data_IF_600160429988
#
_entry.id   IF_600160429988
#
_cell.length_a   1.000
_cell.length_b   1.000
_cell.length_c   1.000
_cell.angle_alpha   90.00
_cell.angle_beta   90.00
_cell.angle_gamma   90.00
#
_symmetry.space_group_name_H-M   'P 1'
#
loop_
_entity.id
_entity.type
_entity.pdbx_description
1 polymer ?
#
# COMPACT_ATOMS: atom_id res chain seq x y z
N UNK A 1 21.03 -6.18 -14.00
CA UNK A 1 22.09 -5.33 -13.74
C UNK A 1 23.06 -5.89 -12.31
N UNK A 2 22.01 -6.62 -11.41
CA UNK A 2 23.33 -7.16 -10.44
C UNK A 2 23.46 -7.99 -10.58
N UNK A 3 23.33 -9.03 -11.44
CA UNK A 3 23.92 -10.12 -11.87
C UNK A 3 25.50 -10.12 -12.16
N UNK A 4 25.68 -8.60 -13.30
CA UNK A 4 26.58 -8.72 -14.09
C UNK A 4 27.22 -7.93 -13.31
N UNK A 5 26.90 -7.01 -12.10
CA UNK A 5 28.00 -6.29 -11.33
C UNK A 5 28.52 -6.88 -10.08
N UNK A 6 27.58 -7.98 -9.95
CA UNK A 6 28.49 -9.24 -9.01
C UNK A 6 29.27 -9.90 -9.46
N UNK A 7 28.97 -10.39 -10.87
CA UNK A 7 29.77 -11.25 -11.28
C UNK A 7 31.31 -10.43 -11.85
N UNK A 8 31.58 -8.88 -12.14
CA UNK A 8 32.22 -7.78 -12.09
C UNK A 8 33.30 -8.01 -11.05
N UNK A 9 32.65 -7.82 -9.67
CA UNK A 9 33.32 -7.81 -8.42
C UNK A 9 33.43 -8.92 -7.67
N UNK A 10 33.20 -9.95 -8.09
CA UNK A 10 33.44 -11.53 -7.73
C UNK A 10 34.00 -11.88 -8.91
N UNK A 11 35.26 -11.80 -9.14
CA UNK A 11 35.68 -12.32 -10.30
C UNK A 11 35.18 -14.48 -10.57
N UNK A 12 35.41 -14.54 -12.11
CA UNK A 12 34.52 -16.03 -12.61
C UNK A 12 35.20 -16.75 -12.71
N UNK A 13 36.88 -16.62 -11.71
CA UNK A 13 38.01 -17.95 -11.25
C UNK A 13 37.75 -18.74 -10.20
N UNK A 14 37.54 -19.75 -10.86
CA UNK A 14 37.41 -20.98 -9.63
C UNK A 14 36.35 -21.23 -8.90
N UNK A 15 35.78 -22.07 -8.59
CA UNK A 15 35.08 -22.88 -7.43
C UNK A 15 35.88 -23.47 -6.35
N UNK A 16 36.96 -22.38 -5.69
CA UNK A 16 38.01 -22.07 -4.41
C UNK A 16 37.87 -20.59 -3.98
N UNK A 17 37.65 -19.61 -4.15
CA UNK A 17 37.09 -18.40 -3.48
C UNK A 17 37.27 -18.53 -1.90
N UNK A 18 35.96 -19.28 -1.02
CA UNK A 18 36.21 -19.06 0.34
C UNK A 18 36.12 -20.57 0.98
N UNK A 19 37.62 -21.41 1.29
CA UNK A 19 37.82 -21.86 1.97
C UNK A 19 37.29 -21.71 3.51
N UNK A 20 36.11 -22.67 4.06
CA UNK A 20 35.44 -22.42 5.15
C UNK A 20 36.36 -21.99 6.93
N UNK A 21 37.69 -21.82 6.18
CA UNK A 21 38.60 -21.86 7.14
C UNK A 21 39.54 -20.63 7.12
N UNK A 22 39.82 -20.07 6.20
CA UNK A 22 40.57 -19.45 5.89
C UNK A 22 40.55 -18.01 6.64
N UNK A 23 40.76 -17.41 7.44
CA UNK A 23 40.72 -16.23 8.41
C UNK A 23 41.67 -15.16 7.65
N UNK A 24 42.38 -15.46 6.42
CA UNK A 24 42.54 -14.88 5.28
C UNK A 24 41.39 -13.86 4.59
N UNK A 25 40.32 -14.75 4.12
CA UNK A 25 39.00 -14.34 3.75
C UNK A 25 38.00 -12.83 4.45
N UNK A 26 38.19 -13.42 5.64
CA UNK A 26 37.69 -12.29 6.49
C UNK A 26 38.72 -11.50 6.76
N UNK A 27 39.63 -11.06 6.88
CA UNK A 27 40.90 -10.25 6.77
C UNK A 27 40.83 -9.20 5.66
N UNK A 28 40.60 -10.32 4.14
CA UNK A 28 40.61 -9.26 3.16
C UNK A 28 39.22 -8.64 3.35
N UNK A 29 38.03 -8.75 3.78
CA UNK A 29 36.95 -8.19 3.39
C UNK A 29 36.77 -7.09 4.66
N UNK A 30 37.61 -7.05 5.95
CA UNK A 30 37.99 -6.17 6.74
C UNK A 30 38.08 -4.89 6.07
N UNK A 31 39.81 -5.10 5.44
CA UNK A 31 40.56 -3.99 4.94
C UNK A 31 39.54 -3.66 4.00
N UNK A 32 38.68 -3.98 3.35
CA UNK A 32 38.10 -3.33 2.05
C UNK A 32 36.53 -2.32 2.92
N UNK A 33 36.38 -2.40 3.63
CA UNK A 33 35.88 -1.72 4.58
C UNK A 33 36.51 -0.99 5.12
N UNK A 34 36.70 -1.26 5.90
CA UNK A 34 38.19 -0.17 6.90
C UNK A 34 38.92 1.10 5.56
N UNK A 35 38.25 1.70 5.44
CA UNK A 35 38.86 2.83 4.75
C UNK A 35 39.44 3.90 4.66
N UNK A 36 39.80 4.04 6.17
CA UNK A 36 40.69 4.57 6.82
C UNK A 36 41.49 4.38 7.27
N UNK A 37 41.90 2.99 7.24
CA UNK A 37 43.02 1.80 7.62
C UNK A 37 43.57 2.34 9.25
N UNK A 38 41.95 2.67 10.58
CA UNK A 38 42.35 3.25 11.66
C UNK A 38 42.36 1.69 12.15
N UNK A 39 41.96 0.32 11.18
CA UNK A 39 42.05 -1.38 12.50
C UNK A 39 40.63 -0.94 12.64
N UNK A 40 39.28 -0.71 12.63
CA UNK A 40 38.10 -0.59 12.64
C UNK A 40 37.52 -0.06 11.35
N UNK A 41 36.56 -0.64 11.77
CA UNK A 41 34.62 -0.31 10.78
C UNK A 41 33.96 -0.18 11.31
N UNK A 42 33.82 1.23 10.97
CA UNK A 42 32.34 1.98 11.61
C UNK A 42 31.09 2.00 10.75
N UNK A 43 29.98 2.53 11.11
CA UNK A 43 28.80 2.23 10.91
C UNK A 43 28.76 2.86 9.45
N UNK A 44 29.44 4.03 9.08
CA UNK A 44 29.71 4.59 7.75
C UNK A 44 30.43 4.14 7.07
N UNK A 45 31.46 3.57 7.12
CA UNK A 45 32.34 3.11 6.14
C UNK A 45 31.79 1.23 6.30
N UNK A 46 31.22 0.55 7.09
CA UNK A 46 30.37 -0.26 6.34
C UNK A 46 28.96 -0.15 5.71
N UNK A 47 28.43 0.83 6.05
CA UNK A 47 27.51 1.51 5.08
C UNK A 47 27.68 1.60 3.38
N UNK A 48 29.13 2.52 3.85
CA UNK A 48 29.50 2.50 2.06
C UNK A 48 30.16 1.35 1.50
N UNK A 49 30.71 0.49 2.31
CA UNK A 49 31.04 -0.89 2.03
C UNK A 49 30.16 -1.81 1.30
N UNK A 50 28.68 -1.97 2.12
CA UNK A 50 27.63 -2.17 1.03
C UNK A 50 27.29 -2.03 0.38
N UNK A 51 27.11 -0.56 0.11
CA UNK A 51 26.89 0.50 -0.89
C UNK A 51 27.77 0.17 -2.50
N UNK A 52 28.97 0.12 -2.07
CA UNK A 52 29.39 -0.31 -3.22
C UNK A 52 29.05 -1.69 -3.76
N UNK A 53 29.52 -2.65 -2.82
CA UNK A 53 29.05 -4.19 -3.26
C UNK A 53 27.48 -4.50 -3.34
N UNK A 54 26.48 -3.02 -3.89
CA UNK A 54 25.22 -3.27 -4.06
C UNK A 54 24.46 -3.98 -3.48
N UNK A 55 24.99 -3.88 -2.01
CA UNK A 55 23.88 -4.79 -0.87
C UNK A 55 23.21 -4.04 -0.24
N UNK A 56 23.25 -2.54 -0.50
CA UNK A 56 22.49 -1.23 0.01
C UNK A 56 20.88 -1.14 0.60
N UNK A 57 21.12 -1.51 2.32
CA UNK A 57 19.59 -1.61 2.88
C UNK A 57 19.89 -0.65 4.01
N UNK A 58 19.13 0.39 4.51
CA UNK A 58 18.97 1.32 5.59
C UNK A 58 19.05 0.58 6.45
N UNK A 59 19.74 0.59 7.64
CA UNK A 59 19.51 0.13 9.02
C UNK A 59 20.49 -1.53 8.53
N UNK A 60 20.85 -2.05 7.62
CA UNK A 60 21.95 -3.26 7.53
C UNK A 60 23.14 -2.59 8.31
N UNK A 61 24.13 -1.49 8.17
CA UNK A 61 24.91 -1.31 8.81
C UNK A 61 25.57 -1.22 10.22
N UNK A 62 23.69 -0.31 10.81
CA UNK A 62 23.77 -0.29 12.13
C UNK A 62 23.43 -1.69 12.69
N UNK A 63 22.37 -2.68 12.31
CA UNK A 63 22.55 -3.76 13.40
C UNK A 63 23.40 -4.37 13.18
N UNK A 64 24.37 -4.57 12.09
CA UNK A 64 25.77 -5.46 12.16
C UNK A 64 26.67 -4.92 13.25
N UNK A 65 27.35 -3.45 12.95
CA UNK A 65 27.88 -2.91 14.56
C UNK A 65 27.32 -3.33 15.38
N UNK A 66 25.85 -3.00 15.86
CA UNK A 66 25.38 -2.94 17.29
C UNK A 66 25.12 -4.16 17.51
N UNK A 67 25.36 -5.62 16.87
CA UNK A 67 25.46 -6.54 17.42
C UNK A 67 26.69 -7.55 17.49
N UNK A 68 27.41 -7.03 16.22
CA UNK A 68 29.17 -7.58 16.80
C UNK A 68 30.03 -6.56 17.50
N UNK A 69 29.70 -5.41 18.22
CA UNK A 69 30.43 -4.49 18.88
C UNK A 69 30.18 -4.95 20.74
N UNK A 70 31.08 -5.58 21.10
CA UNK A 70 31.31 -6.71 22.09
C UNK A 70 31.53 -5.18 23.24
N UNK A 71 32.44 -4.38 23.23
CA UNK A 71 32.98 -3.23 23.70
C UNK A 71 31.99 -1.84 23.89
N UNK A 72 31.08 -2.06 23.13
CA UNK A 72 30.35 -0.79 22.88
C UNK A 72 31.13 0.91 22.80
N UNK A 73 31.76 0.54 21.96
CA UNK A 73 32.88 1.82 21.23
C UNK A 73 32.18 2.51 19.77
N UNK A 74 31.22 1.31 19.51
CA UNK A 74 30.28 2.33 18.38
C UNK A 74 31.04 1.88 17.05
N UNK A 75 32.00 1.32 17.05
CA UNK A 75 32.86 0.35 15.98
C UNK A 75 32.96 -1.08 16.08
N UNK A 76 33.57 -1.75 15.11
CA UNK A 76 33.96 -3.08 15.39
C UNK A 76 35.46 -3.73 14.86
N UNK A 77 36.32 -3.37 15.70
CA UNK A 77 37.41 -4.67 15.77
C UNK A 77 37.34 -5.60 14.77
N UNK A 78 38.97 -5.69 14.52
CA UNK A 78 38.72 -6.89 13.40
C UNK A 78 38.71 -8.63 14.41
N UNK A 79 38.41 -8.73 15.75
CA UNK A 79 38.28 -9.60 15.87
C UNK A 79 36.78 -9.79 16.47
N UNK A 80 36.06 -8.35 16.72
CA UNK A 80 34.38 -8.13 16.74
C UNK A 80 34.07 -9.00 15.39
N UNK A 81 34.43 -8.27 14.24
CA UNK A 81 34.43 -8.53 13.17
C UNK A 81 33.75 -9.46 12.99
N UNK A 82 35.23 -10.78 13.06
CA UNK A 82 35.46 -11.85 12.48
C UNK A 82 34.31 -12.85 13.53
N UNK A 83 34.35 -12.55 14.96
CA UNK A 83 33.31 -13.29 15.44
C UNK A 83 32.12 -13.10 14.99
N UNK A 84 31.42 -11.75 15.43
CA UNK A 84 30.12 -11.45 13.98
C UNK A 84 29.88 -12.53 13.32
N UNK A 85 30.78 -12.40 12.23
CA UNK A 85 30.60 -13.52 10.63
C UNK A 85 30.71 -14.94 11.26
N UNK A 86 31.54 -15.22 12.17
CA UNK A 86 31.17 -16.43 12.39
C UNK A 86 30.17 -17.16 12.72
N UNK A 87 29.42 -16.00 13.83
CA UNK A 87 28.27 -17.18 14.40
C UNK A 87 27.03 -16.19 13.27
N UNK A 88 27.38 -15.62 12.52
CA UNK A 88 26.42 -15.23 11.49
C UNK A 88 26.42 -16.22 10.77
N UNK A 89 27.59 -16.76 10.53
CA UNK A 89 27.29 -18.28 9.33
C UNK A 89 26.82 -19.14 9.56
N UNK A 90 26.98 -19.61 11.10
CA UNK A 90 26.57 -20.43 11.84
C UNK A 90 25.11 -21.05 11.98
N UNK A 91 24.55 -19.20 12.30
CA UNK A 91 22.92 -18.84 11.85
C UNK A 91 22.12 -19.27 10.46
N UNK A 92 23.53 -18.72 9.60
CA UNK A 92 22.64 -19.00 7.68
C UNK A 92 22.97 -20.47 7.44
N UNK A 93 23.95 -21.29 8.43
CA UNK A 93 23.98 -22.81 8.16
C UNK A 93 22.86 -23.50 8.67
N UNK A 94 22.64 -23.69 10.34
CA UNK A 94 21.34 -23.81 10.63
C UNK A 94 19.81 -23.40 9.57
N UNK A 95 20.06 -21.80 9.01
CA UNK A 95 18.41 -22.02 8.56
C UNK A 95 18.35 -22.29 6.93
N UNK A 96 20.25 -22.52 6.22
CA UNK A 96 20.15 -23.74 4.65
C UNK A 96 19.43 -24.84 5.35
N UNK A 97 19.98 -25.78 6.03
CA UNK A 97 19.92 -26.98 6.71
C UNK A 97 18.24 -26.69 6.76
N UNK A 98 17.44 -26.37 7.44
CA UNK A 98 16.09 -26.11 7.17
C UNK A 98 15.03 -25.93 6.04
N UNK A 99 16.47 -25.17 4.71
CA UNK A 99 15.18 -24.80 3.42
C UNK A 99 15.63 -26.39 2.87
N UNK A 100 16.74 -27.17 3.00
CA UNK A 100 17.45 -28.09 2.03
C UNK A 100 16.66 -29.41 3.15
N UNK A 101 15.21 -30.06 2.31
CA UNK A 101 14.73 -31.07 3.43
C UNK A 101 14.79 -32.36 2.89
N UNK A 102 15.36 -32.77 1.66
CA UNK A 102 15.51 -33.59 1.12
C UNK A 102 17.72 -33.90 1.13
N UNK A 103 18.03 -33.16 2.21
CA UNK A 103 19.16 -33.05 2.49
C UNK A 103 20.28 -33.56 1.43
N UNK A 104 20.32 -33.36 0.17
CA UNK A 104 21.09 -32.57 -1.16
C UNK A 104 21.94 -31.88 -1.31
N UNK A 105 22.11 -30.96 -0.23
CA UNK A 105 22.76 -29.95 -0.18
C UNK A 105 23.01 -29.07 -0.83
N UNK A 106 21.51 -29.08 -1.78
CA UNK A 106 20.98 -27.56 -2.89
C UNK A 106 19.75 -27.47 -2.29
N UNK A 107 19.01 -26.43 -2.56
CA UNK A 107 17.87 -25.61 -2.38
C UNK A 107 17.25 -25.59 -3.59
N UNK A 108 16.72 -26.05 -3.70
CA UNK A 108 15.59 -25.72 -5.13
C UNK A 108 14.10 -25.34 -4.92
N UNK A 109 13.32 -25.29 -5.81
CA UNK A 109 12.30 -24.52 -6.21
C UNK A 109 10.86 -24.82 -4.90
N UNK A 110 10.62 -26.27 -5.10
CA UNK A 110 10.04 -27.32 -4.28
C UNK A 110 9.99 -27.04 -3.29
N UNK A 111 11.42 -26.91 -2.47
CA UNK A 111 11.67 -26.59 -1.30
C UNK A 111 11.85 -25.37 -0.36
N UNK A 112 11.59 -24.55 -1.73
CA UNK A 112 11.22 -22.90 -1.38
C UNK A 112 9.58 -22.63 -1.10
N UNK A 113 9.36 -23.35 -2.03
CA UNK A 113 7.46 -23.34 -2.00
C UNK A 113 7.12 -23.78 -0.68
N UNK A 114 7.89 -24.91 -0.19
CA UNK A 114 7.02 -26.12 1.03
C UNK A 114 7.77 -24.70 2.00
N UNK A 115 8.39 -24.55 2.12
CA UNK A 115 9.23 -23.41 3.39
C UNK A 115 7.93 -22.51 3.66
N UNK A 116 7.99 -21.32 2.30
CA UNK A 116 6.86 -20.40 2.54
C UNK A 116 5.85 -21.33 2.68
N UNK A 117 5.33 -22.37 2.09
CA UNK A 117 4.09 -22.27 2.56
C UNK A 117 3.45 -23.22 4.34
N UNK A 118 4.49 -23.19 4.59
CA UNK A 118 4.81 -23.90 6.13
C UNK A 118 4.31 -22.48 6.83
N UNK A 119 4.92 -21.38 6.37
CA UNK A 119 4.77 -19.83 7.08
C UNK A 119 2.85 -19.26 6.82
N UNK A 120 2.36 -20.07 6.18
CA UNK A 120 1.57 -19.69 5.23
C UNK A 120 1.24 -18.58 4.08
N UNK A 121 2.19 -18.75 3.37
CA UNK A 121 2.65 -18.02 1.86
C UNK A 121 2.86 -18.81 0.89
N UNK A 122 1.83 -19.02 0.32
CA UNK A 122 1.56 -19.63 -1.00
C UNK A 122 2.49 -18.86 -1.79
N UNK A 123 3.09 -19.27 -2.82
CA UNK A 123 3.70 -19.53 -4.19
C UNK A 123 3.63 -20.15 -5.04
N UNK A 124 3.86 -19.58 -6.04
CA UNK A 124 3.66 -20.37 -7.58
C UNK A 124 5.41 -20.92 -7.92
N UNK A 125 5.39 -21.63 -8.63
CA UNK A 125 6.75 -22.11 -9.15
C UNK A 125 7.76 -21.21 -9.74
N UNK A 126 7.29 -20.40 -10.19
CA UNK A 126 7.69 -19.32 -10.98
C UNK A 126 8.35 -18.18 -10.25
N UNK A 127 7.74 -17.96 -9.01
CA UNK A 127 7.71 -17.16 -8.30
C UNK A 127 9.12 -18.14 -7.42
N UNK A 128 8.92 -18.68 -6.86
CA UNK A 128 10.43 -19.93 -6.38
C UNK A 128 11.56 -19.69 -7.07
N UNK A 129 11.20 -19.98 -8.38
CA UNK A 129 12.67 -20.17 -9.19
C UNK A 129 12.90 -18.59 -9.42
N UNK A 130 12.41 -17.43 -9.41
CA UNK A 130 12.95 -16.09 -9.21
C UNK A 130 13.71 -15.59 -8.05
N UNK A 131 13.59 -16.44 -7.39
CA UNK A 131 14.08 -16.66 -5.91
C UNK A 131 15.85 -17.47 -6.25
N UNK A 132 15.28 -18.54 -6.78
CA UNK A 132 16.63 -19.31 -6.58
C UNK A 132 17.24 -18.50 -7.77
N UNK A 133 17.02 -17.74 -8.47
CA UNK A 133 17.80 -16.90 -10.15
C UNK A 133 18.40 -15.68 -8.89
N UNK A 134 18.09 -15.52 -7.91
CA UNK A 134 18.45 -14.06 -7.29
C UNK A 134 19.99 -14.29 -6.35
N UNK A 135 19.82 -15.97 -5.94
CA UNK A 135 20.69 -16.09 -5.38
C UNK A 135 22.09 -16.97 -6.02
N UNK A 136 21.40 -17.88 -7.19
CA UNK A 136 22.13 -19.08 -8.24
C UNK A 136 23.33 -18.07 -9.16
N UNK A 137 24.51 -18.44 -8.61
CA UNK A 137 25.48 -17.87 -9.39
C UNK A 137 25.66 -18.68 -10.67
N UNK A 138 26.18 -19.78 -10.60
CA UNK A 138 26.44 -20.52 -11.98
C UNK A 138 25.10 -20.92 -12.53
N UNK A 139 24.34 -20.79 -12.48
CA UNK A 139 23.02 -20.83 -13.78
C UNK A 139 22.21 -22.22 -13.42
N UNK A 140 22.31 -23.49 -12.28
CA UNK A 140 22.17 -24.50 -12.02
C UNK A 140 20.56 -24.78 -11.86
N UNK A 141 19.78 -23.25 -10.98
CA UNK A 141 18.76 -23.33 -10.71
C UNK A 141 18.36 -24.12 -9.90
N UNK A 142 19.43 -24.09 -8.92
CA UNK A 142 19.30 -24.94 -7.72
C UNK A 142 20.77 -23.69 -6.77
N UNK A 143 20.21 -23.85 -5.53
CA UNK A 143 21.61 -22.97 -4.71
C UNK A 143 22.21 -23.92 -3.54
N UNK A 144 23.40 -23.82 -3.88
CA UNK A 144 24.52 -24.49 -2.76
C UNK A 144 24.95 -23.84 -1.63
N UNK A 145 25.68 -24.17 -0.40
CA UNK A 145 25.56 -23.56 0.69
C UNK A 145 26.35 -22.49 0.53
N UNK A 146 27.50 -22.46 -0.62
CA UNK A 146 28.48 -21.15 -1.04
C UNK A 146 27.41 -19.87 -1.75
N UNK A 147 26.56 -20.50 -2.14
CA UNK A 147 26.02 -19.25 -2.85
C UNK A 147 24.67 -18.63 -2.05
N UNK A 148 24.27 -19.74 -1.47
CA UNK A 148 23.49 -19.19 -0.13
C UNK A 148 24.12 -18.44 1.16
N UNK A 149 25.37 -18.67 1.11
CA UNK A 149 26.46 -17.64 2.50
C UNK A 149 26.49 -16.61 2.01
N UNK A 150 27.46 -16.80 0.40
CA UNK A 150 27.69 -15.58 -0.25
C UNK A 150 26.54 -14.25 -0.59
N UNK A 151 25.53 -14.68 -1.10
CA UNK A 151 24.26 -14.15 -0.73
C UNK A 151 23.83 -13.53 0.36
N UNK A 152 23.95 -13.90 1.14
CA UNK A 152 23.40 -13.49 3.21
C UNK A 152 24.15 -13.06 4.01
N UNK A 153 25.75 -13.16 3.94
CA UNK A 153 26.59 -13.28 4.69
C UNK A 153 26.58 -11.62 5.40
N UNK A 154 26.68 -10.64 4.57
CA UNK A 154 26.56 -9.43 4.60
C UNK A 154 25.11 -8.38 4.66
N UNK A 155 23.77 -9.65 5.27
CA UNK A 155 22.62 -9.04 4.98
C UNK A 155 22.33 -9.52 7.05
N UNK A 156 21.89 -8.60 7.59
CA UNK A 156 21.82 -9.36 9.23
C UNK A 156 20.21 -9.91 9.46
N UNK A 157 20.12 -11.39 8.58
CA UNK A 157 18.83 -12.02 8.57
C UNK A 157 19.12 -13.27 9.35
N UNK A 158 19.13 -13.57 10.57
CA UNK A 158 19.29 -14.37 11.29
C UNK A 158 18.81 -16.09 11.83
N UNK A 159 17.40 -15.70 11.25
CA UNK A 159 16.54 -17.12 11.01
C UNK A 159 15.98 -17.13 9.49
N UNK A 160 15.29 -18.33 9.16
CA UNK A 160 14.56 -18.39 7.90
C UNK A 160 13.51 -17.11 7.52
N UNK A 161 12.73 -16.96 8.92
CA UNK A 161 11.91 -15.77 8.86
C UNK A 161 12.20 -14.35 8.19
N UNK A 162 13.35 -14.29 8.95
CA UNK A 162 14.19 -12.78 8.41
C UNK A 162 14.08 -13.03 6.22
N UNK A 163 15.21 -14.09 6.42
CA UNK A 163 15.52 -14.60 5.15
C UNK A 163 14.08 -14.66 4.19
N UNK A 164 12.57 -15.10 4.48
CA UNK A 164 11.66 -14.71 3.66
C UNK A 164 10.99 -13.61 3.52
N UNK A 165 11.40 -12.68 5.12
CA UNK A 165 11.36 -10.97 4.45
C UNK A 165 12.08 -10.59 3.78
N UNK A 166 13.53 -11.19 3.42
CA UNK A 166 14.14 -10.67 2.41
C UNK A 166 13.84 -10.96 1.34
N UNK A 167 13.42 -11.94 0.89
CA UNK A 167 12.37 -12.31 -0.24
C UNK A 167 11.34 -11.57 -0.95
N UNK A 168 10.20 -11.52 0.75
CA UNK A 168 9.04 -10.82 -0.03
C UNK A 168 9.48 -9.38 -0.03
N UNK A 169 10.60 -8.45 0.25
CA UNK A 169 10.78 -7.32 0.02
C UNK A 169 11.79 -6.77 -0.87
N UNK A 170 12.86 -7.98 -1.09
CA UNK A 170 13.62 -7.71 -2.10
C UNK A 170 13.32 -8.28 -3.29
N UNK A 171 12.77 -9.43 -3.56
CA UNK A 171 12.11 -10.03 -4.78
C UNK A 171 10.74 -9.62 -5.54
N UNK A 172 9.93 -8.68 -5.05
CA UNK A 172 8.83 -8.44 -5.34
C UNK A 172 7.83 -9.49 -5.53
N UNK A 173 8.06 -10.89 -4.52
CA UNK A 173 6.96 -11.71 -4.17
C UNK A 173 5.71 -10.39 -3.59
N UNK A 174 4.75 -10.42 -4.92
CA UNK A 174 3.44 -9.93 -4.51
C UNK A 174 2.31 -10.53 -4.30
N UNK A 175 2.58 -11.30 -2.91
CA UNK A 175 1.45 -11.86 -2.37
C UNK A 175 0.37 -10.74 -2.08
N UNK A 176 -0.27 -10.17 -3.26
CA UNK A 176 -1.24 -9.08 -3.31
C UNK A 176 -1.82 -8.55 -2.51
N UNK A 177 -1.20 -7.80 -1.89
CA UNK A 177 -1.40 -6.55 -0.62
C UNK A 177 -1.93 -5.61 -1.20
N UNK A 178 -3.56 -5.92 -1.17
CA UNK A 178 -4.41 -4.72 -2.19
C UNK A 178 -4.20 -3.76 -1.51
N UNK A 179 -4.36 -2.42 -2.48
CA UNK A 179 -4.25 -1.17 -2.11
C UNK A 179 -5.51 -0.71 -1.11
N UNK A 180 -5.45 -1.09 0.29
CA UNK A 180 -6.39 -0.39 1.45
C UNK A 180 -5.88 -0.42 2.29
N UNK A 181 -4.84 -0.61 3.11
CA UNK A 181 -4.12 -0.85 4.36
C UNK A 181 -2.97 -0.48 3.98
N UNK A 182 -1.95 0.64 5.05
CA UNK A 182 -0.41 0.54 4.27
C UNK A 182 -0.45 -1.18 5.34
N UNK A 183 1.07 -1.33 4.71
CA UNK A 183 1.44 -3.04 5.19
C UNK A 183 1.77 -2.64 6.52
N UNK A 184 1.46 -3.63 7.83
CA UNK A 184 1.43 -3.40 8.87
C UNK A 184 2.87 -2.49 9.26
N UNK A 185 2.84 -1.30 9.74
CA UNK A 185 3.95 -0.54 10.39
C UNK A 185 4.50 -1.77 10.65
N UNK A 186 5.86 -1.77 10.95
CA UNK A 186 6.65 -3.17 11.21
C UNK A 186 6.53 -2.78 12.56
N UNK A 187 7.23 -3.62 13.48
CA UNK A 187 7.34 -3.37 15.37
C UNK A 187 8.30 -2.32 15.51
N UNK A 188 9.39 -2.29 14.28
CA UNK A 188 10.02 -1.26 14.08
C UNK A 188 10.08 -0.13 14.12
N UNK A 189 9.34 0.16 13.18
CA UNK A 189 8.64 1.25 12.31
C UNK A 189 7.68 2.00 13.53
N UNK A 190 7.04 1.13 14.11
CA UNK A 190 6.04 1.64 15.72
C UNK A 190 6.63 1.83 16.59
N UNK A 191 8.06 1.48 16.92
CA UNK A 191 9.09 1.83 17.93
C UNK A 191 9.72 3.33 17.39
N UNK A 192 10.01 3.34 15.85
CA UNK A 192 10.56 4.54 15.59
C UNK A 192 9.63 6.00 15.38
N UNK A 193 10.56 7.13 15.71
CA UNK A 193 9.85 8.45 15.61
C UNK A 193 9.34 8.39 14.36
N UNK A 194 9.11 7.62 13.56
CA UNK A 194 9.26 7.71 12.17
C UNK A 194 7.42 7.75 11.92
N UNK A 195 6.54 7.07 12.59
CA UNK A 195 5.27 6.17 12.01
C UNK A 195 4.24 7.21 12.25
N UNK A 196 4.33 8.64 13.22
CA UNK A 196 3.68 9.58 13.22
C UNK A 196 3.43 10.55 12.25
N UNK A 197 5.23 10.41 11.58
CA UNK A 197 5.27 11.60 10.65
C UNK A 197 4.58 11.29 9.32
N UNK A 198 4.83 10.11 8.79
CA UNK A 198 4.17 9.02 7.64
C UNK A 198 2.61 9.45 7.63
N UNK A 199 1.68 9.05 9.18
CA UNK A 199 0.34 9.42 8.75
C UNK A 199 0.31 11.00 8.97
N UNK A 200 1.18 11.67 9.19
CA UNK A 200 0.69 13.09 9.19
C UNK A 200 1.19 13.53 7.63
N UNK A 201 2.20 13.11 7.15
CA UNK A 201 2.05 13.35 5.66
C UNK A 201 1.19 12.71 5.07
N UNK A 202 1.05 11.43 4.94
CA UNK A 202 -0.40 11.13 4.53
C UNK A 202 -1.29 11.66 4.40
N UNK A 203 -1.96 12.13 5.92
CA UNK A 203 -3.15 13.41 6.06
C UNK A 203 -3.06 14.40 5.20
N UNK A 204 -1.73 14.88 5.33
CA UNK A 204 -2.23 16.65 4.73
C UNK A 204 -1.90 15.96 3.43
N UNK A 205 -1.03 14.99 2.44
CA UNK A 205 -1.15 14.88 1.35
C UNK A 205 -2.61 14.63 0.69
N UNK A 206 -3.48 13.92 1.72
CA UNK A 206 -4.97 13.76 1.61
C UNK A 206 -5.94 15.08 1.38
N UNK A 207 -5.43 16.03 2.64
CA UNK A 207 -6.52 16.90 2.84
C UNK A 207 -5.95 18.17 1.57
N UNK A 208 -4.69 18.29 1.41
CA UNK A 208 -4.69 18.83 0.13
C UNK A 208 -4.99 18.31 -1.39
N UNK A 209 -4.95 17.19 -1.78
CA UNK A 209 -5.31 16.66 -2.90
C UNK A 209 -6.80 16.84 -2.80
N UNK A 210 -7.61 16.26 -1.92
CA UNK A 210 -9.03 16.51 -1.51
C UNK A 210 -9.58 17.84 -2.23
N UNK A 211 -9.07 18.88 -1.09
CA UNK A 211 -8.83 20.51 -1.40
C UNK A 211 -8.88 21.04 -2.71
N UNK A 212 -8.08 20.69 -3.37
CA UNK A 212 -6.94 20.67 -4.96
C UNK A 212 -8.42 20.36 -5.88
N UNK A 213 -9.01 19.41 -5.58
CA UNK A 213 -9.88 18.44 -6.39
C UNK A 213 -11.29 18.86 -5.97
N UNK A 214 -11.70 19.74 -4.76
CA UNK A 214 -13.14 19.97 -4.28
C UNK A 214 -13.83 20.25 -5.47
N UNK A 215 -13.40 21.27 -6.06
CA UNK A 215 -14.37 22.04 -7.37
C UNK A 215 -14.83 20.97 -8.25
N UNK A 216 -14.12 19.74 -8.45
CA UNK A 216 -14.78 18.35 -9.25
C UNK A 216 -15.15 17.41 -8.70
N UNK A 217 -15.34 17.47 -7.27
CA UNK A 217 -16.39 16.63 -6.78
C UNK A 217 -17.69 17.37 -6.50
N UNK A 218 -17.79 18.42 -6.00
CA UNK A 218 -18.68 19.30 -6.32
C UNK A 218 -19.27 19.17 -7.31
N UNK A 219 -19.28 19.38 -8.60
CA UNK A 219 -19.50 19.14 -9.91
C UNK A 219 -20.14 17.85 -10.16
N UNK A 220 -19.44 16.64 -9.83
CA UNK A 220 -19.91 15.33 -9.91
C UNK A 220 -20.84 15.47 -9.09
N UNK A 221 -21.09 15.21 -8.20
CA UNK A 221 -22.49 15.48 -6.97
C UNK A 221 -23.48 16.36 -7.47
N UNK A 222 -23.33 17.25 -8.40
CA UNK A 222 -24.07 18.23 -8.42
C UNK A 222 -24.93 17.67 -10.05
N UNK A 223 -24.09 17.14 -10.82
CA UNK A 223 -24.52 16.72 -11.67
C UNK A 223 -25.35 15.13 -11.61
N UNK A 224 -24.90 14.28 -10.59
CA UNK A 224 -25.60 13.22 -10.66
C UNK A 224 -27.10 13.43 -9.65
N UNK A 225 -27.40 14.31 -9.30
CA UNK A 225 -28.56 15.10 -8.76
C UNK A 225 -28.98 15.27 -9.61
N UNK A 226 -29.45 16.62 -10.15
CA UNK A 226 -29.51 17.67 -11.07
C UNK A 226 -29.58 17.59 -12.27
N UNK A 227 -28.71 16.53 -12.80
CA UNK A 227 -28.75 16.33 -14.43
C UNK A 227 -30.05 14.90 -14.81
N UNK A 228 -30.67 15.33 -15.78
CA UNK A 228 -31.80 14.80 -16.27
C UNK A 228 -31.48 14.68 -17.78
N UNK A 229 -32.61 13.90 -18.59
CA UNK A 229 -32.74 13.81 -20.31
C UNK A 229 -32.98 15.11 -20.40
N UNK A 230 -34.02 15.41 -20.04
CA UNK A 230 -34.54 17.28 -19.70
C UNK A 230 -33.70 18.42 -19.97
N UNK A 231 -32.91 17.80 -19.01
CA UNK A 231 -32.03 18.74 -18.35
C UNK A 231 -30.82 18.35 -18.65
N UNK A 232 -30.25 18.17 -19.40
CA UNK A 232 -28.57 17.90 -19.60
C UNK A 232 -27.87 18.98 -19.23
N UNK A 233 -26.54 18.49 -17.80
CA UNK A 233 -26.26 19.74 -17.92
C UNK A 233 -24.23 19.41 -18.31
N UNK A 234 -23.97 20.42 -19.04
CA UNK A 234 -22.54 20.03 -19.61
C UNK A 234 -21.58 20.70 -18.44
N UNK A 235 -20.81 20.08 -18.54
CA UNK A 235 -18.95 20.59 -17.77
C UNK A 235 -19.70 22.37 -17.09
N UNK A 236 -19.31 22.81 -18.25
CA UNK A 236 -19.13 24.19 -18.02
C UNK A 236 -20.45 25.37 -17.46
N UNK A 237 -21.45 24.42 -18.56
CA UNK A 237 -22.74 25.17 -17.26
C UNK A 237 -23.44 24.61 -16.26
N UNK A 238 -22.57 23.21 -15.51
CA UNK A 238 -22.49 22.98 -14.16
C UNK A 238 -21.79 23.87 -13.23
N UNK A 239 -20.59 24.14 -13.73
CA UNK A 239 -19.77 25.24 -12.96
C UNK A 239 -20.38 26.72 -12.94
N UNK A 240 -20.99 26.77 -14.13
CA UNK A 240 -22.04 28.83 -14.33
C UNK A 240 -22.94 28.79 -13.12
N UNK A 241 -23.62 27.51 -13.73
CA UNK A 241 -24.41 27.22 -12.41
C UNK A 241 -24.67 26.81 -10.57
N UNK A 242 -23.24 26.61 -10.48
CA UNK A 242 -22.58 26.39 -9.22
C UNK A 242 -22.90 27.96 -8.50
N UNK A 243 -21.12 28.43 -9.27
CA UNK A 243 -20.77 30.02 -9.63
C UNK A 243 -22.13 31.06 -9.39
N UNK A 244 -22.94 31.07 -9.97
CA UNK A 244 -24.04 31.99 -10.59
C UNK A 244 -25.25 31.77 -9.23
N UNK A 245 -25.24 30.93 -8.60
CA UNK A 245 -25.85 30.22 -7.13
C UNK A 245 -25.63 30.94 -5.80
N UNK A 246 -23.70 30.78 -5.99
CA UNK A 246 -23.27 30.82 -4.59
C UNK A 246 -21.76 31.81 -4.54
N UNK A 247 -21.67 32.17 -5.83
CA UNK A 247 -20.00 32.88 -6.47
C UNK A 247 -18.82 31.71 -6.26
N UNK A 248 -17.83 32.37 -6.37
CA UNK A 248 -17.20 31.49 -6.76
C UNK A 248 -16.06 30.10 -5.53
N UNK A 249 -16.52 31.02 -4.33
CA UNK A 249 -16.12 30.26 -2.91
C UNK A 249 -17.33 28.81 -2.93
N UNK A 250 -18.47 28.63 -3.40
CA UNK A 250 -19.20 27.93 -3.34
C UNK A 250 -18.87 26.79 -3.82
N UNK A 251 -18.35 26.70 -4.91
CA UNK A 251 -17.00 25.16 -5.59
C UNK A 251 -16.39 24.21 -4.37
N UNK A 252 -16.11 24.81 -3.47
CA UNK A 252 -15.52 24.18 -2.44
C UNK A 252 -16.42 23.91 -1.19
N UNK A 253 -18.22 23.64 -1.27
CA UNK A 253 -18.89 23.62 -0.35
C UNK A 253 -18.90 22.22 -0.05
N UNK A 254 -19.03 21.69 1.42
CA UNK A 254 -19.21 19.85 1.76
C UNK A 254 -17.22 19.76 1.89
N UNK A 255 -16.30 20.29 1.15
CA UNK A 255 -14.74 20.32 1.50
C UNK A 255 -14.52 20.12 2.99
N UNK A 256 -14.76 20.71 3.58
CA UNK A 256 -14.34 20.61 5.36
C UNK A 256 -14.80 19.35 5.86
N UNK A 257 -15.95 19.30 5.84
CA UNK A 257 -16.26 17.64 6.37
C UNK A 257 -15.61 16.30 5.61
N UNK A 258 -15.11 16.74 4.33
CA UNK A 258 -14.91 15.81 3.10
C UNK A 258 -13.36 15.38 3.77
N UNK A 259 -12.32 16.70 4.49
CA UNK A 259 -11.04 16.55 4.76
C UNK A 259 -11.40 15.99 6.24
N UNK A 260 -12.08 16.89 6.55
CA UNK A 260 -12.39 16.10 8.32
C UNK A 260 -12.58 14.38 8.71
N UNK A 261 -13.41 14.19 7.37
CA UNK A 261 -13.48 12.61 7.84
C UNK A 261 -12.72 11.70 7.87
N UNK A 262 -11.36 12.13 7.50
CA UNK A 262 -10.14 11.69 7.01
C UNK A 262 -9.95 10.62 8.26
N UNK A 263 -9.47 11.69 9.33
CA UNK A 263 -8.96 11.00 10.37
C UNK A 263 -9.71 9.94 11.26
N UNK A 264 -10.92 10.39 11.79
CA UNK A 264 -11.67 9.38 12.35
C UNK A 264 -12.10 7.76 11.60
N UNK A 265 -12.16 8.20 10.17
CA UNK A 265 -12.28 6.82 9.09
C UNK A 265 -10.77 5.92 9.55
N UNK A 266 -9.69 6.82 8.59
CA UNK A 266 -8.91 5.70 9.01
C UNK A 266 -8.09 5.26 10.74
N UNK A 267 -8.75 6.14 11.75
CA UNK A 267 -8.78 6.02 13.04
C UNK A 267 -9.35 4.44 13.24
N UNK A 268 -11.22 4.32 13.03
CA UNK A 268 -11.67 3.30 13.34
C UNK A 268 -11.39 1.90 12.47
N UNK A 269 -11.14 2.75 10.98
CA UNK A 269 -10.27 1.00 10.76
C UNK A 269 -9.43 0.72 10.81
N UNK A 270 -8.40 1.22 11.60
CA UNK A 270 -7.40 0.56 12.62
C UNK A 270 -7.76 -0.16 13.52
N UNK A 271 -8.12 0.82 14.21
CA UNK A 271 -8.87 0.07 15.71
C UNK A 271 -9.38 -1.39 15.46
N UNK A 272 -10.30 -1.04 14.37
CA UNK A 272 -11.62 -2.10 14.33
C UNK A 272 -10.69 -3.39 13.61
N UNK A 273 -9.17 -3.15 12.64
CA UNK A 273 -8.63 -4.15 12.08
C UNK A 273 -7.97 -4.91 13.05
N UNK A 274 -7.27 -3.98 14.25
CA UNK A 274 -6.56 -4.40 15.26
C UNK A 274 -7.19 -5.50 16.37
N UNK A 275 -8.83 -5.25 16.38
CA UNK A 275 -9.43 -5.91 16.76
C UNK A 275 -10.14 -7.32 16.30
N UNK A 276 -9.88 -7.16 15.04
CA UNK A 276 -10.40 -8.64 14.03
C UNK A 276 -9.54 -9.39 14.10
N UNK A 277 -8.06 -9.02 13.79
CA UNK A 277 -7.23 -9.34 14.16
C UNK A 277 -7.00 -10.14 14.99
N UNK A 278 -7.08 -9.93 15.89
CA UNK A 278 -6.78 -10.34 17.99
C UNK A 278 -7.86 -11.83 18.33
N UNK A 279 -9.22 -11.69 17.15
CA UNK A 279 -9.85 -12.34 16.92
C UNK A 279 -9.66 -13.99 16.57
N UNK A 280 -9.34 -13.22 15.09
CA UNK A 280 -8.96 -14.36 14.39
C UNK A 280 -7.49 -14.60 14.49
N UNK A 281 -6.73 -14.27 14.92
CA UNK A 281 -5.40 -14.94 15.60
C UNK A 281 -5.91 -16.33 16.41
N UNK A 282 -4.94 -17.09 16.42
CA UNK A 282 -4.76 -18.52 17.36
C UNK A 282 -3.49 -18.16 18.31
N UNK A 283 -3.25 -18.33 19.21
CA UNK A 283 -2.51 -17.55 20.34
C UNK A 283 -1.15 -18.96 19.71
N UNK A 284 0.04 -17.47 19.02
CA UNK A 284 1.62 -18.44 19.00
C UNK A 284 1.39 -18.44 17.22
N UNK A 285 0.76 -18.30 16.48
CA UNK A 285 0.96 -18.66 15.58
C UNK A 285 0.64 -17.04 14.51
N UNK A 286 1.42 -16.93 13.66
CA UNK A 286 1.27 -15.84 12.61
C UNK A 286 0.27 -16.03 11.30
N UNK A 287 -0.89 -14.56 11.47
CA UNK A 287 -2.32 -14.59 10.83
C UNK A 287 -1.81 -15.12 9.07
N UNK A 288 -2.58 -16.27 8.76
CA UNK A 288 -2.77 -16.88 7.46
C UNK A 288 -3.28 -15.29 6.44
N UNK A 289 -2.73 -15.68 5.42
CA UNK A 289 -3.28 -14.61 4.81
C UNK A 289 -5.30 -13.98 4.27
N UNK A 290 -5.69 -15.25 4.12
CA UNK A 290 -7.03 -15.30 4.27
C UNK A 290 -8.01 -14.34 5.27
N UNK A 291 -6.98 -14.55 6.50
CA UNK A 291 -7.42 -13.87 7.82
C UNK A 291 -7.35 -12.63 7.65
N UNK A 292 -6.06 -12.16 7.33
CA UNK A 292 -5.78 -11.02 7.24
C UNK A 292 -7.06 -10.39 6.36
N UNK A 293 -6.90 -10.44 5.37
CA UNK A 293 -7.92 -10.24 3.90
C UNK A 293 -9.29 -10.35 4.70
N UNK A 294 -10.04 -10.74 5.12
CA UNK A 294 -11.07 -10.83 6.12
C UNK A 294 -10.85 -9.91 7.33
N UNK A 295 -9.96 -9.74 8.20
CA UNK A 295 -10.09 -8.81 9.11
C UNK A 295 -9.77 -7.20 8.69
N UNK A 296 -9.50 -7.55 7.37
CA UNK A 296 -9.35 -6.02 6.49
C UNK A 296 -10.82 -5.35 6.28
N UNK A 297 -11.58 -6.57 5.46
CA UNK A 297 -12.73 -6.27 5.15
C UNK A 297 -13.47 -6.10 5.94
N UNK A 298 -13.61 -6.90 7.11
CA UNK A 298 -14.88 -5.95 7.89
C UNK A 298 -13.93 -5.04 8.96
N UNK A 299 -12.95 -4.41 8.87
CA UNK A 299 -12.40 -3.26 9.32
C UNK A 299 -12.69 -2.51 8.44
N UNK A 300 -12.39 -2.17 7.00
CA UNK A 300 -13.46 -1.31 6.33
C UNK A 300 -15.05 -1.31 6.23
N UNK A 301 -15.42 -2.63 6.45
CA UNK A 301 -17.10 -2.17 6.98
C UNK A 301 -17.65 -1.81 7.79
N UNK A 302 -16.73 -1.78 9.37
CA UNK A 302 -17.46 -1.37 10.48
C UNK A 302 -16.78 0.53 10.68
N UNK A 303 -15.35 0.61 10.10
CA UNK A 303 -15.07 2.07 9.69
C UNK A 303 -16.03 2.52 8.94
N UNK A 304 -16.60 1.87 7.91
CA UNK A 304 -17.72 2.79 6.81
C UNK A 304 -18.91 2.83 6.94
N UNK A 305 -19.54 2.08 8.55
CA UNK A 305 -20.71 2.14 9.25
C UNK A 305 -20.66 3.19 10.11
N UNK A 306 -19.36 3.34 10.53
CA UNK A 306 -19.51 4.34 11.54
C UNK A 306 -18.84 6.07 11.03
N UNK A 307 -19.01 6.07 9.88
CA UNK A 307 -18.85 6.80 9.53
C UNK A 307 -19.60 7.47 8.48
N UNK A 308 -20.44 6.54 8.06
CA UNK A 308 -21.52 6.55 6.70
C UNK A 308 -22.88 8.17 7.51
N UNK A 309 -22.97 8.45 8.53
CA UNK A 309 -23.35 9.63 8.74
C UNK A 309 -22.64 11.52 8.25
N UNK A 310 -21.25 10.98 8.48
CA UNK A 310 -20.68 12.36 7.69
C UNK A 310 -20.40 12.13 6.26
N UNK A 311 -20.68 10.80 5.78
CA UNK A 311 -21.05 10.45 3.88
C UNK A 311 -22.34 11.70 3.93
N UNK A 312 -23.01 11.20 4.66
CA UNK A 312 -24.79 11.76 4.31
C UNK A 312 -24.39 13.70 4.34
N UNK A 313 -23.94 14.04 5.50
CA UNK A 313 -23.96 15.37 5.69
C UNK A 313 -22.67 16.34 4.81
N UNK A 314 -21.85 15.20 4.04
CA UNK A 314 -20.82 15.56 2.74
C UNK A 314 -21.97 16.22 2.05
N UNK A 315 -22.81 15.27 1.26
CA UNK A 315 -23.37 15.07 0.26
C UNK A 315 -24.75 16.08 0.32
N UNK A 316 -25.41 16.87 1.36
CA UNK A 316 -26.33 17.47 1.58
C UNK A 316 -25.57 18.73 1.57
N UNK A 317 -24.22 18.89 2.28
CA UNK A 317 -23.38 20.09 2.45
C UNK A 317 -22.99 20.51 1.13
N UNK A 318 -22.71 19.90 0.25
CA UNK A 318 -21.63 20.07 -0.97
C UNK A 318 -23.14 20.23 -1.64
N UNK A 319 -24.19 19.74 -2.02
CA UNK A 319 -25.62 20.22 -2.66
C UNK A 319 -26.54 21.43 -2.44
N UNK A 320 -26.10 21.64 -0.38
CA UNK A 320 -27.25 22.67 -0.03
C UNK A 320 -26.84 24.20 -1.11
N UNK A 321 -27.42 25.03 -0.94
CA UNK A 321 -28.21 26.25 -1.49
C UNK A 321 -28.01 27.31 -0.50
N UNK A 322 -27.44 28.40 -0.97
CA UNK A 322 -27.19 29.79 -0.34
C UNK A 322 -28.09 29.95 0.73
N UNK A 323 -27.54 29.96 2.15
CA UNK A 323 -28.58 30.04 3.31
C UNK A 323 -28.98 29.06 3.86
N UNK A 324 -29.09 27.48 3.21
CA UNK A 324 -30.09 26.54 3.71
C UNK A 324 -29.50 26.10 5.12
N UNK A 325 -27.90 26.11 5.65
CA UNK A 325 -27.37 25.00 6.33
C UNK A 325 -26.41 26.55 6.80
N UNK A 326 -26.58 26.90 8.28
CA UNK A 326 -25.28 28.18 8.99
C UNK A 326 -24.13 27.07 8.67
N UNK A 327 -24.16 25.83 8.89
CA UNK A 327 -22.84 25.18 9.06
C UNK A 327 -22.92 23.80 8.87
N UNK A 328 -22.06 22.63 9.40
CA UNK A 328 -22.34 21.10 9.34
C UNK A 328 -23.69 20.66 10.27
N UNK A 329 -23.29 21.09 11.68
CA UNK A 329 -23.90 21.01 13.03
C UNK A 329 -25.25 21.70 12.98
N UNK A 330 -25.52 22.62 11.98
CA UNK A 330 -27.49 23.07 12.00
C UNK A 330 -27.54 21.94 10.68
N UNK A 331 -26.80 21.43 9.91
CA UNK A 331 -27.57 20.65 8.80
C UNK A 331 -27.73 19.36 9.68
N UNK A 332 -26.91 18.48 10.63
CA UNK A 332 -27.13 17.57 11.00
C UNK A 332 -28.24 17.42 12.39
N UNK A 333 -28.34 19.13 12.85
CA UNK A 333 -29.87 18.98 14.10
C UNK A 333 -30.78 19.22 12.75
N UNK A 334 -30.67 19.72 11.70
CA UNK A 334 -31.95 19.68 10.68
C UNK A 334 -32.17 18.47 10.13
N UNK A 335 -31.37 17.65 9.73
CA UNK A 335 -31.61 16.38 9.33
C UNK A 335 -32.26 15.50 10.67
N UNK A 336 -31.50 15.84 11.76
CA UNK A 336 -32.15 14.79 12.81
C UNK A 336 -33.38 15.22 13.07
N UNK A 337 -33.80 16.21 13.06
CA UNK A 337 -35.34 17.31 13.70
C UNK A 337 -36.71 16.66 12.46
N UNK A 338 -36.02 16.87 10.81
CA UNK A 338 -37.26 16.85 9.82
C UNK A 338 -37.22 15.23 9.64
N UNK A 339 -35.85 14.80 9.12
CA UNK A 339 -35.36 13.16 8.63
C UNK A 339 -35.81 11.97 9.38
N UNK A 340 -35.68 12.44 10.85
CA UNK A 340 -34.85 11.30 11.91
C UNK A 340 -33.95 10.77 11.87
N UNK A 341 -33.23 9.87 12.74
CA UNK A 341 -31.41 9.60 12.86
C UNK A 341 -31.55 8.28 12.06
N UNK A 342 -32.68 7.46 10.75
CA UNK A 342 -32.45 6.61 9.77
C UNK A 342 -31.69 7.62 8.41
N UNK A 343 -32.20 8.98 8.87
CA UNK A 343 -32.11 9.61 7.00
C UNK A 343 -30.14 9.95 7.23
N UNK A 344 -29.02 9.61 8.16
CA UNK A 344 -27.96 9.27 8.32
C UNK A 344 -27.55 8.29 7.34
N UNK A 345 -28.39 7.60 7.58
CA UNK A 345 -27.44 5.86 6.47
C UNK A 345 -28.38 6.03 5.11
N UNK A 346 -29.40 6.84 4.69
CA UNK A 346 -30.34 6.70 3.24
C UNK A 346 -28.65 6.62 2.48
N UNK A 347 -28.93 5.69 1.88
CA UNK A 347 -27.80 4.61 0.46
C UNK A 347 -26.98 4.07 0.94
N UNK A 348 -26.65 3.78 2.14
CA UNK A 348 -26.06 2.62 2.76
C UNK A 348 -26.19 0.71 1.91
N UNK A 349 -26.94 0.57 1.84
CA UNK A 349 -27.09 -0.51 0.86
C UNK A 349 -26.97 -0.55 -0.79
N UNK A 350 -26.55 0.60 -1.70
CA UNK A 350 -25.95 0.59 -2.19
C UNK A 350 -24.75 1.15 -2.23
N UNK A 351 -24.00 1.34 -1.35
CA UNK A 351 -22.85 1.67 -0.75
C UNK A 351 -22.36 1.15 -1.03
N UNK A 352 -22.82 -0.61 0.19
CA UNK A 352 -22.31 -2.10 0.65
C UNK A 352 -22.28 -3.09 -0.47
N UNK A 353 -23.37 -2.68 -1.73
CA UNK A 353 -22.79 -3.48 -2.35
C UNK A 353 -22.43 -2.91 -3.73
N UNK A 354 -21.81 -1.71 -3.93
CA UNK A 354 -21.23 -1.36 -4.83
C UNK A 354 -19.85 -1.63 -4.64
N UNK A 355 -19.17 -1.51 -3.13
CA UNK A 355 -17.76 -2.04 -2.85
C UNK A 355 -17.44 -3.05 -3.12
N UNK A 356 -18.58 -4.31 -3.39
CA UNK A 356 -18.00 -5.82 -3.59
C UNK A 356 -17.11 -5.53 -5.16
N UNK A 357 -17.94 -5.48 -6.49
CA UNK A 357 -17.55 -5.19 -7.60
C UNK A 357 -16.49 -3.95 -7.89
N UNK A 358 -16.48 -3.44 -6.98
CA UNK A 358 -15.13 -2.18 -7.58
C UNK A 358 -13.98 -3.00 -7.12
N UNK A 359 -13.98 -3.44 -5.50
CA UNK A 359 -12.88 -4.14 -5.02
C UNK A 359 -12.28 -4.92 -5.97
N UNK A 360 -13.32 -6.10 -6.26
CA UNK A 360 -13.14 -7.46 -7.28
C UNK A 360 -12.59 -6.60 -8.64
N UNK A 361 -13.35 -5.93 -9.28
CA UNK A 361 -12.79 -5.83 -10.63
C UNK A 361 -10.86 -4.80 -10.21
N UNK A 362 -10.97 -3.72 -9.52
CA UNK A 362 -10.00 -3.28 -9.32
C UNK A 362 -8.41 -3.90 -8.79
N UNK A 363 -8.46 -5.35 -7.83
CA UNK A 363 -8.07 -6.06 -7.92
C UNK A 363 -7.57 -7.22 -8.87
N UNK A 364 -8.19 -7.48 -9.56
CA UNK A 364 -8.38 -8.32 -10.99
C UNK A 364 -7.45 -7.82 -12.08
N UNK A 365 -7.84 -6.46 -11.91
CA UNK A 365 -7.32 -5.64 -13.36
C UNK A 365 -5.85 -5.09 -12.43
N UNK A 366 -5.84 -4.56 -11.57
CA UNK A 366 -4.71 -4.20 -10.97
C UNK A 366 -3.31 -5.19 -11.19
N UNK A 367 -3.68 -6.71 -10.71
CA UNK A 367 -2.91 -7.53 -10.62
C UNK A 367 -2.33 -8.27 -12.60
N UNK A 368 -3.61 -8.09 -13.16
CA UNK A 368 -3.20 -8.70 -14.71
C UNK A 368 -2.46 -7.69 -15.21
N UNK A 369 -2.34 -6.64 -14.87
CA UNK A 369 -1.79 -5.24 -15.68
C UNK A 369 -0.44 -5.23 -14.77
N UNK A 370 -0.30 -5.80 -13.39
CA UNK A 370 1.49 -5.86 -13.12
C UNK A 370 1.69 -7.07 -13.37
N UNK A 371 1.13 -8.07 -13.46
CA UNK A 371 1.67 -9.91 -14.12
C UNK A 371 2.27 -9.01 -15.16
N UNK A 372 1.49 -8.95 -15.92
CA UNK A 372 1.57 -8.50 -17.96
C UNK A 372 2.57 -7.82 -18.09
N UNK A 373 3.01 -6.49 -17.15
CA UNK A 373 4.07 -5.88 -17.38
C UNK A 373 4.97 -6.98 -16.88
N UNK A 374 5.06 -6.89 -15.79
CA UNK A 374 6.76 -8.05 -15.35
C UNK A 374 6.77 -8.71 -16.51
N UNK A 375 5.94 -10.09 -16.95
CA UNK A 375 6.15 -11.34 -17.61
C UNK A 375 6.72 -9.94 -19.00
N UNK A 376 6.47 -9.24 -19.82
CA UNK A 376 6.98 -8.44 -20.90
C UNK A 376 8.42 -8.12 -20.09
N UNK A 377 8.82 -7.09 -19.19
CA UNK A 377 10.40 -6.77 -18.77
C UNK A 377 10.79 -7.22 -17.42
N UNK A 378 10.55 -8.14 -17.21
CA UNK A 378 11.33 -8.46 -16.50
C UNK A 378 12.71 -9.37 -16.52
N UNK A 379 13.05 -9.08 -17.15
CA UNK A 379 14.62 -9.51 -18.01
C UNK A 379 15.43 -8.19 -17.71
N UNK A 380 14.94 -7.34 -17.69
CA UNK A 380 15.95 -5.89 -17.34
C UNK A 380 15.19 -5.29 -15.95
N UNK A 381 14.82 -5.40 -15.47
CA UNK A 381 14.53 -5.15 -14.01
C UNK A 381 13.18 -6.00 -13.51
N UNK A 382 13.06 -6.18 -11.94
CA UNK A 382 12.05 -6.94 -11.50
C UNK A 382 11.14 -5.83 -10.45
N UNK A 383 11.11 -4.59 -10.70
CA UNK A 383 10.31 -3.40 -10.11
C UNK A 383 9.93 -2.58 -11.67
N UNK A 384 8.59 -2.47 -11.13
CA UNK A 384 8.02 -1.72 -12.11
C UNK A 384 7.78 -0.80 -10.99
N UNK A 385 8.39 0.26 -11.71
CA UNK A 385 9.13 1.68 -10.88
C UNK A 385 7.65 2.28 -10.92
N UNK A 386 7.17 2.84 -9.78
CA UNK A 386 6.50 3.60 -9.10
C UNK A 386 5.39 3.95 -10.28
N UNK A 387 5.93 4.44 -11.21
CA UNK A 387 5.35 5.38 -12.26
C UNK A 387 3.89 4.26 -12.77
N UNK A 388 4.86 3.09 -12.85
CA UNK A 388 4.18 1.80 -13.64
C UNK A 388 2.52 1.47 -12.86
N UNK A 389 3.34 1.39 -11.33
CA UNK A 389 2.48 0.91 -10.37
C UNK A 389 1.46 1.89 -10.52
N UNK A 390 1.52 3.14 -10.16
CA UNK A 390 0.17 4.28 -10.43
C UNK A 390 -0.65 4.36 -11.75
N UNK A 391 0.15 3.57 -12.60
CA UNK A 391 -0.74 3.54 -13.95
C UNK A 391 -1.48 2.25 -13.92
N UNK A 392 -1.04 1.00 -13.06
CA UNK A 392 -1.60 0.03 -13.40
C UNK A 392 -2.91 0.35 -12.01
N UNK A 393 -2.68 0.77 -11.09
CA UNK A 393 -3.77 1.62 -10.02
C UNK A 393 -4.74 2.36 -10.57
N UNK A 394 -4.63 3.06 -10.91
CA UNK A 394 -4.99 4.01 -12.19
C UNK A 394 -6.15 3.54 -13.28
N UNK A 395 -5.71 2.70 -13.63
CA UNK A 395 -6.56 1.95 -14.77
C UNK A 395 -7.37 1.09 -13.94
N UNK A 396 -7.01 0.27 -13.20
CA UNK A 396 -8.00 -0.65 -12.13
C UNK A 396 -9.00 -0.01 -11.55
N UNK A 397 -8.79 1.14 -11.03
CA UNK A 397 -9.61 1.62 -10.21
C UNK A 397 -10.38 2.33 -10.89
N UNK A 398 -10.45 2.85 -12.28
CA UNK A 398 -11.24 3.35 -13.15
C UNK A 398 -12.00 2.08 -13.76
N UNK A 399 -11.52 1.68 -14.03
CA UNK A 399 -12.79 0.05 -14.49
C UNK A 399 -13.35 -0.26 -13.53
N UNK A 400 -13.27 -0.79 -12.00
CA UNK A 400 -13.69 -0.78 -10.46
C UNK A 400 -14.98 0.38 -10.89
N UNK A 401 -14.53 1.48 -10.67
CA UNK A 401 -15.51 2.85 -10.82
C UNK A 401 -16.68 2.67 -11.78
N UNK A 402 -16.14 2.26 -13.30
CA UNK A 402 -17.15 1.93 -14.10
C UNK A 402 -18.01 1.27 -13.68
N UNK A 403 -18.12 -0.15 -13.42
CA UNK A 403 -18.67 -1.49 -12.90
C UNK A 403 -19.47 -0.55 -11.69
N UNK A 404 -19.02 0.08 -10.51
CA UNK A 404 -19.88 0.25 -9.56
C UNK A 404 -20.41 1.49 -9.46
N UNK A 405 -20.55 2.12 -10.88
CA UNK A 405 -21.00 3.67 -11.25
C UNK A 405 -22.46 3.89 -11.13
N UNK A 406 -23.07 3.14 -11.13
CA UNK A 406 -24.68 2.93 -11.18
C UNK A 406 -24.67 3.17 -9.87
N UNK A 407 -24.33 1.85 -8.66
CA UNK A 407 -24.65 1.97 -7.31
C UNK A 407 -24.18 3.34 -6.84
N UNK A 408 -23.09 3.80 -7.32
CA UNK A 408 -22.92 5.15 -6.59
C UNK A 408 -23.47 6.45 -6.81
N UNK A 409 -24.54 6.21 -8.20
CA UNK A 409 -25.13 7.32 -8.19
C UNK A 409 -26.25 6.96 -7.68
N UNK A 410 -26.75 6.16 -7.22
CA UNK A 410 -28.15 5.84 -7.24
C UNK A 410 -27.96 5.95 -5.12
N UNK A 411 -26.39 5.26 -4.96
CA UNK A 411 -26.44 6.26 -3.33
C UNK A 411 -26.39 7.57 -3.16
N UNK A 412 -25.56 8.60 -3.79
CA UNK A 412 -25.62 10.30 -4.11
C UNK A 412 -26.84 10.36 -4.07
N UNK A 413 -28.14 9.83 -5.38
CA UNK A 413 -29.03 10.67 -4.84
C UNK A 413 -29.99 9.95 -4.01
N UNK A 414 -30.20 8.76 -3.45
CA UNK A 414 -30.56 9.02 -2.04
C UNK A 414 -30.06 9.87 -0.81
N UNK A 415 -29.08 10.00 -0.80
CA UNK A 415 -28.08 10.77 -0.08
C UNK A 415 -28.48 12.35 -0.21
N UNK A 416 -28.72 12.91 -1.03
CA UNK A 416 -29.22 14.00 -1.53
C UNK A 416 -30.54 14.26 -1.23
N UNK A 417 -31.48 13.66 -1.20
CA UNK A 417 -32.85 13.14 -1.00
C UNK A 417 -33.39 14.11 -0.13
N UNK A 418 -33.71 15.36 0.16
CA UNK A 418 -34.54 16.14 1.33
C UNK A 418 -35.90 15.56 1.43
N UNK A 419 -36.41 15.27 2.86
CA UNK A 419 -37.86 14.83 2.82
C UNK A 419 -39.05 16.11 1.82
N UNK A 420 -39.63 15.45 1.05
CA UNK A 420 -40.88 15.65 1.12
C UNK A 420 -41.48 14.36 1.49
N UNK A 421 -42.58 14.47 2.19
CA UNK A 421 -43.06 13.44 3.43
C UNK A 421 -42.55 11.89 3.26
N UNK A 422 -42.36 11.57 4.78
CA UNK A 422 -41.61 9.85 4.84
C UNK A 422 -42.04 8.94 4.15
N UNK A 423 -43.58 9.24 3.41
CA UNK A 423 -44.55 8.21 2.36
C UNK A 423 -43.88 7.93 0.93
N UNK A 424 -43.37 9.36 0.43
CA UNK A 424 -42.69 8.67 -0.92
C UNK A 424 -40.99 8.99 -0.92
N UNK A 425 -40.27 8.20 -0.05
CA UNK A 425 -39.19 7.73 -0.25
C UNK A 425 -39.11 6.71 -1.03
N UNK A 426 -38.63 7.02 -2.61
CA UNK A 426 -38.37 5.88 -3.22
C UNK A 426 -37.49 5.16 -2.88
N UNK A 427 -37.26 3.55 -2.63
CA UNK A 427 -36.68 2.41 -2.51
C UNK A 427 -35.72 2.64 -4.04
N UNK A 428 -34.44 2.12 -3.23
CA UNK A 428 -33.22 1.96 -4.20
C UNK A 428 -33.59 1.39 -5.60
N UNK A 429 -34.05 0.47 -5.49
CA UNK A 429 -34.92 -0.44 -6.91
C UNK A 429 -35.92 0.59 -7.32
N UNK A 430 -36.72 1.26 -7.02
CA UNK A 430 -37.62 2.21 -7.03
C UNK A 430 -36.70 3.19 -8.18
N UNK A 431 -35.91 3.72 -7.58
CA UNK A 431 -35.05 4.82 -8.23
C UNK A 431 -33.92 4.39 -9.28
N UNK A 432 -33.32 3.32 -9.12
CA UNK A 432 -33.13 2.49 -10.24
C UNK A 432 -33.87 2.48 -11.63
N UNK A 433 -35.41 1.99 -11.41
CA UNK A 433 -36.03 1.43 -12.37
C UNK A 433 -36.38 3.34 -12.95
N UNK A 434 -36.68 4.14 -11.93
CA UNK A 434 -36.92 5.32 -12.42
C UNK A 434 -36.22 6.42 -13.34
N UNK A 435 -35.22 6.16 -13.23
CA UNK A 435 -33.44 6.50 -13.44
C UNK A 435 -33.36 5.37 -15.51
N UNK A 436 -33.96 4.34 -15.15
CA UNK A 436 -33.60 3.25 -16.53
C UNK A 436 -34.87 3.89 -17.17
N UNK A 437 -35.79 3.85 -16.37
CA UNK A 437 -37.21 3.99 -17.22
C UNK A 437 -37.26 5.84 -18.30
N UNK A 438 -36.75 7.14 -17.30
CA UNK A 438 -37.00 7.80 -17.81
C UNK A 438 -35.55 8.63 -18.70
N UNK A 439 -34.69 8.12 -18.39
CA UNK A 439 -32.96 8.61 -18.79
C UNK A 439 -32.07 7.37 -19.64
N UNK A 440 -32.70 6.41 -19.49
CA UNK A 440 -31.95 5.43 -19.76
C UNK A 440 -30.99 4.80 -19.28
N UNK A 441 -30.16 3.95 -19.75
CA UNK A 441 -29.01 2.76 -19.31
C UNK A 441 -27.69 3.76 -18.55
N UNK A 442 -27.31 4.61 -19.73
CA UNK A 442 -26.50 5.73 -19.92
C UNK A 442 -27.00 6.60 -18.82
N UNK A 443 -28.08 7.07 -18.23
CA UNK A 443 -28.22 8.02 -17.56
C UNK A 443 -27.87 7.41 -15.93
N UNK A 444 -27.43 6.46 -15.93
CA UNK A 444 -26.82 5.94 -14.62
C UNK A 444 -25.29 6.03 -14.56
N UNK A 445 -24.53 6.84 -16.13
CA UNK A 445 -23.30 7.47 -15.61
C UNK A 445 -23.24 8.45 -15.78
N UNK A 446 -24.57 9.60 -15.14
CA UNK A 446 -24.12 11.08 -14.96
C UNK A 446 -23.05 11.18 -14.29
N UNK A 447 -22.36 12.32 -14.43
CA UNK A 447 -21.41 12.79 -13.43
C UNK A 447 -20.07 12.17 -13.51
N UNK A 448 -19.97 11.12 -14.29
CA UNK A 448 -18.93 10.22 -14.57
C UNK A 448 -17.56 10.84 -14.90
N UNK A 449 -17.18 12.15 -15.67
CA UNK A 449 -16.61 12.64 -16.70
C UNK A 449 -15.73 13.68 -15.59
N UNK A 450 -16.47 14.90 -14.73
CA UNK A 450 -15.50 14.82 -13.39
C UNK A 450 -15.34 13.96 -12.50
N UNK A 451 -15.45 13.16 -13.15
CA UNK A 451 -14.92 11.74 -11.59
C UNK A 451 -13.59 11.40 -12.19
N UNK A 452 -13.26 11.03 -13.66
CA UNK A 452 -12.19 11.20 -14.24
C UNK A 452 -11.27 11.62 -14.13
N UNK A 453 -11.99 13.10 -14.32
CA UNK A 453 -11.00 14.19 -14.94
C UNK A 453 -10.37 14.35 -13.44
N UNK A 454 -10.96 14.01 -12.22
CA UNK A 454 -10.48 14.56 -10.52
C UNK A 454 -9.34 13.13 -10.60
N UNK A 455 -9.50 12.38 -11.16
CA UNK A 455 -8.09 11.12 -10.84
C UNK A 455 -6.73 11.42 -10.80
N UNK A 456 -6.08 11.35 -12.36
CA UNK A 456 -5.15 12.59 -12.12
C UNK A 456 -5.04 13.11 -11.60
N UNK A 457 -5.64 14.59 -11.49
CA UNK A 457 -4.73 15.80 -10.18
C UNK A 457 -4.70 15.45 -9.20
N UNK A 458 -5.95 13.84 -8.62
CA UNK A 458 -5.74 13.92 -6.89
C UNK A 458 -4.61 13.47 -6.80
N UNK A 459 -4.38 11.89 -7.74
CA UNK A 459 -3.53 11.09 -7.78
C UNK A 459 -1.78 12.00 -7.88
N UNK A 460 -2.06 13.02 -8.26
CA UNK A 460 -0.65 13.68 -8.45
C UNK A 460 -0.49 14.63 -7.75
N UNK A 461 -1.40 15.07 -7.31
CA UNK A 461 -1.09 16.20 -5.73
C UNK A 461 -0.82 15.93 -4.67
N UNK A 462 -1.39 14.34 -4.21
CA UNK A 462 -1.28 13.60 -3.22
C UNK A 462 0.36 12.82 -2.87
N UNK A 463 0.68 12.58 -3.91
CA UNK A 463 2.17 12.22 -4.26
C UNK A 463 3.13 13.04 -4.20
N UNK A 464 3.04 14.34 -4.65
CA UNK A 464 3.62 15.51 -4.54
C UNK A 464 3.65 16.22 -3.67
N UNK A 465 2.63 16.56 -2.54
CA UNK A 465 2.73 16.62 -1.37
C UNK A 465 3.17 15.90 -0.22
N UNK A 466 2.77 14.39 -0.54
CA UNK A 466 3.48 13.33 0.54
C UNK A 466 4.97 13.27 0.39
N UNK A 467 5.94 13.23 -0.90
CA UNK A 467 7.24 13.59 -0.88
C UNK A 467 7.51 14.62 -0.22
N UNK A 468 7.04 15.94 -0.45
CA UNK A 468 7.57 17.21 0.39
C UNK A 468 7.16 16.98 2.00
N UNK A 469 6.18 16.44 2.34
CA UNK A 469 5.64 16.03 3.81
C UNK A 469 6.99 15.01 4.49
N UNK A 470 6.99 13.95 3.70
CA UNK A 470 8.40 13.26 3.96
C UNK A 470 9.67 14.45 4.05
N UNK A 471 10.30 14.48 3.09
CA UNK A 471 10.95 15.56 3.26
C UNK A 471 11.08 16.31 4.16
N UNK A 472 10.23 17.37 3.92
CA UNK A 472 9.99 18.48 5.69
C UNK A 472 9.89 17.87 6.62
N UNK A 473 9.86 16.72 7.49
CA UNK A 473 9.31 15.72 8.75
C UNK A 473 10.81 15.12 8.31
N UNK A 474 11.63 15.08 7.83
CA UNK A 474 12.77 14.48 7.75
C UNK A 474 13.46 12.46 7.61
N UNK A 475 12.01 12.54 7.04
CA UNK A 475 11.49 10.85 7.14
C UNK A 475 12.31 10.46 5.71
N UNK A 476 12.74 11.39 4.64
CA UNK A 476 13.53 11.30 3.31
C UNK A 476 14.87 12.35 2.83
N UNK A 477 15.47 11.81 3.31
CA UNK A 477 16.56 13.20 2.58
C UNK A 477 17.08 13.05 1.29
#
# INVERSE_FOLDING_TARGET
>A
MFQALRTALLPRAGCSFWDADSERSYQELFDKLDTNNDGKVDVAELRAGLKKMGMFRHGAAQKIVLTGDQNQDGCLDFTEFTKYLKDHEMKLRLTFKSLDRNNDGRIDASEIQQALAELGIEINREAAQKILQSMDIDGSMMVDWNEFREHFLLYPAFNLEEIIRYWKHSLVLDIGDSLSIPDEFTEEEKSSDVWWKQLVAGAAAGAVSRTGTAPLDRLKVFMQVHSSKTHRINLIGGFRQMIMEGGLMSLWRGNGINVLKIAPETAIKFMAYEQYKKLLSSEGKKIETHKRFIAGSMAGATAQTAIYPMEVLKTRLTLRKTGQYAGMFDCAKKILRKEGAIAFYKGYVPNLIGIIPYAGIDLAVYETLKNTWLSYHAKDSANPGVLVLLGCGTISSTCGQLASYPLALVRTRMQAQASLDVSDQPSMSSLLRTIVAKDGFFGLYRGILPNFMKVIPAVSISYVVYEYMKTGLGISK
#
